data_IF_243551405015
#
_entry.id   IF_243551405015
#
_cell.length_a   1.000
_cell.length_b   1.000
_cell.length_c   1.000
_cell.angle_alpha   90.00
_cell.angle_beta   90.00
_cell.angle_gamma   90.00
#
_symmetry.space_group_name_H-M   'P 1'
#
loop_
_entity.id
_entity.type
_entity.pdbx_description
1 polymer ?
#
# COMPACT_ATOMS: atom_id res chain seq x y z
N UNK A 1 1.47 -29.65 16.98
CA UNK A 1 1.63 -30.28 15.53
C UNK A 1 1.77 -29.39 14.63
N UNK A 2 2.48 -29.95 13.64
CA UNK A 2 3.01 -29.07 12.27
C UNK A 2 1.68 -29.22 11.19
N UNK A 3 1.58 -28.23 10.52
CA UNK A 3 0.65 -27.93 9.27
C UNK A 3 -0.50 -28.87 9.43
N UNK A 4 -2.00 -28.13 10.04
CA UNK A 4 -3.15 -28.50 9.42
C UNK A 4 -3.65 -27.92 8.24
N UNK A 5 -3.10 -28.70 6.75
CA UNK A 5 -3.35 -28.02 5.66
C UNK A 5 -5.13 -27.99 5.58
N UNK A 6 -5.83 -28.74 6.36
CA UNK A 6 -7.53 -28.55 6.51
C UNK A 6 -7.80 -27.33 7.27
N UNK A 7 -7.19 -27.03 8.50
CA UNK A 7 -7.52 -25.67 9.06
C UNK A 7 -7.26 -24.55 7.82
N UNK A 8 -6.23 -24.42 7.31
CA UNK A 8 -5.60 -23.46 6.38
C UNK A 8 -6.37 -23.43 5.61
N UNK A 9 -6.87 -24.58 5.05
CA UNK A 9 -7.63 -24.21 3.71
C UNK A 9 -8.89 -24.05 3.85
N UNK A 10 -9.38 -24.34 5.04
CA UNK A 10 -10.83 -24.32 5.34
C UNK A 10 -10.63 -22.26 6.16
N UNK A 11 -9.32 -21.82 6.50
CA UNK A 11 -9.63 -20.29 7.02
C UNK A 11 -9.66 -19.51 5.21
N UNK A 12 -8.87 -20.33 3.87
CA UNK A 12 -8.76 -19.45 3.31
C UNK A 12 -10.14 -19.59 1.93
N UNK A 13 -11.04 -20.56 2.33
CA UNK A 13 -11.97 -21.14 1.49
C UNK A 13 -12.85 -20.64 2.38
N UNK A 14 -13.48 -20.87 3.58
CA UNK A 14 -14.84 -20.75 4.30
C UNK A 14 -14.68 -19.75 4.81
N UNK A 15 -13.61 -19.57 5.96
CA UNK A 15 -13.88 -18.45 6.66
C UNK A 15 -13.35 -17.00 6.41
N UNK A 16 -12.67 -17.08 5.60
CA UNK A 16 -12.81 -15.62 4.49
C UNK A 16 -13.27 -15.35 4.22
N UNK A 17 -14.87 -15.65 3.77
CA UNK A 17 -16.17 -15.49 3.13
C UNK A 17 -17.03 -15.57 4.36
N UNK A 18 -17.17 -15.66 5.17
CA UNK A 18 -18.09 -15.82 6.61
C UNK A 18 -18.62 -14.47 6.65
N UNK A 19 -19.74 -13.94 6.33
CA UNK A 19 -20.22 -12.92 6.51
C UNK A 19 -20.60 -12.57 8.00
N UNK A 20 -20.86 -13.73 9.12
CA UNK A 20 -20.86 -13.31 10.44
C UNK A 20 -19.55 -12.69 11.13
N UNK A 21 -18.66 -12.67 10.50
CA UNK A 21 -17.37 -11.24 11.15
C UNK A 21 -17.40 -10.59 10.36
N UNK A 22 -18.00 -9.92 9.28
CA UNK A 22 -17.73 -8.72 8.83
C UNK A 22 -17.83 -7.66 10.21
N UNK A 23 -18.77 -8.11 10.75
CA UNK A 23 -18.58 -6.74 12.43
C UNK A 23 -17.33 -6.63 12.61
N UNK A 24 -16.26 -7.02 12.19
CA UNK A 24 -14.56 -7.10 12.24
C UNK A 24 -13.71 -6.10 11.45
N UNK A 25 -14.75 -6.06 9.85
CA UNK A 25 -14.14 -5.58 8.93
C UNK A 25 -14.80 -4.06 8.88
N UNK A 26 -15.99 -3.45 9.43
CA UNK A 26 -15.53 -1.87 9.66
C UNK A 26 -14.97 -1.40 10.34
N UNK A 27 -14.19 -2.13 11.64
CA UNK A 27 -13.34 -1.26 12.48
C UNK A 27 -12.22 -0.91 12.09
N UNK A 28 -12.35 0.63 12.31
CA UNK A 28 -11.38 1.56 11.87
C UNK A 28 -9.71 1.37 12.19
N UNK A 29 -9.45 0.42 12.72
CA UNK A 29 -8.45 -0.01 12.57
C UNK A 29 -7.66 -0.26 11.37
N UNK A 30 -8.74 -1.02 10.36
CA UNK A 30 -8.41 -1.88 9.31
C UNK A 30 -8.03 -0.59 7.99
N UNK A 31 -6.88 -0.91 7.97
CA UNK A 31 -6.35 0.26 6.82
C UNK A 31 -5.98 -0.12 5.13
N UNK A 32 -7.00 -1.36 5.35
CA UNK A 32 -6.60 -2.27 3.90
C UNK A 32 -7.81 -1.34 2.56
N UNK A 33 -7.66 -1.90 1.79
CA UNK A 33 -8.69 -1.78 0.70
C UNK A 33 -10.25 -2.04 0.72
N UNK A 34 -10.08 -3.15 1.75
CA UNK A 34 -11.47 -3.51 2.50
C UNK A 34 -11.91 -3.00 3.29
N UNK A 35 -11.56 -2.07 4.16
CA UNK A 35 -12.16 -1.18 4.80
C UNK A 35 -12.31 -0.28 3.57
N UNK A 36 -11.86 0.53 3.18
CA UNK A 36 -11.94 2.09 2.73
C UNK A 36 -13.15 1.36 1.81
N UNK A 37 -13.38 -0.23 0.59
CA UNK A 37 -14.63 -0.05 0.18
C UNK A 37 -15.94 -0.12 1.13
N UNK A 38 -15.53 -1.15 2.23
CA UNK A 38 -17.00 -1.15 2.62
C UNK A 38 -17.47 0.12 3.30
N UNK A 39 -16.53 1.20 3.64
CA UNK A 39 -17.15 2.24 4.10
C UNK A 39 -17.66 3.06 3.11
N UNK A 40 -18.49 2.61 2.04
CA UNK A 40 -18.45 3.71 0.71
C UNK A 40 -19.30 2.57 -0.38
N UNK A 41 -19.51 1.26 -0.23
CA UNK A 41 -20.07 0.81 -1.13
C UNK A 41 -21.01 -0.87 -0.22
N UNK A 42 -22.14 -0.71 -0.87
CA UNK A 42 -23.08 -1.17 -0.07
C UNK A 42 -22.73 -2.76 0.38
N UNK A 43 -23.13 -3.59 1.12
CA UNK A 43 -22.37 -4.90 1.79
C UNK A 43 -22.34 -5.41 0.67
N UNK A 44 -23.17 -5.71 -0.33
CA UNK A 44 -23.39 -6.90 -1.45
C UNK A 44 -21.86 -7.00 -2.42
N UNK A 45 -21.71 -5.77 -2.67
CA UNK A 45 -20.58 -5.35 -3.52
C UNK A 45 -19.02 -5.71 -3.01
N UNK A 46 -18.87 -5.70 -1.43
CA UNK A 46 -17.73 -5.57 -0.83
C UNK A 46 -16.73 -7.03 -1.25
N UNK A 47 -17.08 -7.68 -1.47
CA UNK A 47 -16.38 -8.95 -2.33
C UNK A 47 -15.63 -8.71 -3.17
N UNK A 48 -16.60 -8.40 -3.97
CA UNK A 48 -16.19 -8.07 -5.61
C UNK A 48 -15.57 -6.99 -6.00
N UNK A 49 -15.90 -5.87 -5.07
CA UNK A 49 -15.70 -4.62 -5.36
C UNK A 49 -13.89 -4.65 -4.61
N UNK A 50 -13.26 -5.45 -3.58
CA UNK A 50 -12.06 -5.60 -3.00
C UNK A 50 -11.42 -6.34 -3.62
N UNK A 51 -11.78 -7.94 -4.34
CA UNK A 51 -11.52 -9.05 -5.32
C UNK A 51 -10.60 -7.88 -6.65
N UNK A 52 -11.85 -6.82 -6.77
CA UNK A 52 -10.92 -6.16 -8.74
C UNK A 52 -10.00 -5.27 -8.14
N UNK A 53 -10.65 -4.34 -6.40
CA UNK A 53 -9.07 -3.19 -6.39
C UNK A 53 -8.29 -3.85 -5.66
N UNK A 54 -7.89 -5.47 -5.01
CA UNK A 54 -6.78 -5.90 -4.94
C UNK A 54 -5.91 -6.61 -6.02
N UNK A 55 -6.61 -6.72 -7.35
CA UNK A 55 -6.41 -7.87 -8.57
C UNK A 55 -5.38 -6.34 -9.17
N UNK A 56 -6.13 -5.07 -9.46
CA UNK A 56 -5.44 -3.90 -9.75
C UNK A 56 -4.70 -3.23 -8.81
N UNK A 57 -4.08 -3.58 -7.58
CA UNK A 57 -3.06 -3.37 -6.95
C UNK A 57 -1.78 -3.63 -7.27
N UNK A 58 -2.10 -5.36 -7.33
CA UNK A 58 -1.15 -6.55 -7.81
C UNK A 58 -0.87 -6.34 -9.09
N UNK A 59 -1.53 -5.81 -10.52
CA UNK A 59 -1.27 -6.08 -11.47
C UNK A 59 -0.28 -4.39 -11.72
N UNK A 60 -0.87 -3.46 -10.89
CA UNK A 60 0.09 -1.95 -10.67
C UNK A 60 1.13 -1.81 -9.83
N UNK A 61 1.34 -3.30 -8.84
CA UNK A 61 2.38 -3.12 -8.07
C UNK A 61 3.44 -4.17 -8.84
N UNK A 62 3.33 -5.29 -9.61
CA UNK A 62 4.15 -5.80 -10.56
C UNK A 62 4.61 -5.10 -11.71
N UNK A 63 3.95 -3.83 -12.25
CA UNK A 63 4.40 -3.02 -13.39
C UNK A 63 5.30 -2.39 -13.03
N UNK A 64 5.18 -1.91 -11.73
CA UNK A 64 6.30 -1.27 -10.74
C UNK A 64 7.44 -1.53 -11.05
N UNK A 65 6.97 -2.83 -10.10
CA UNK A 65 8.86 -3.78 -9.66
C UNK A 65 9.15 -3.76 -11.11
N UNK A 66 8.39 -3.92 -12.73
CA UNK A 66 8.62 -4.22 -13.95
C UNK A 66 9.39 -3.13 -14.44
N UNK A 67 9.35 -2.07 -14.07
CA UNK A 67 9.70 -0.43 -14.36
C UNK A 67 10.97 -0.07 -13.40
N UNK A 68 11.05 -0.50 -12.68
CA UNK A 68 12.15 -0.32 -11.82
C UNK A 68 13.48 -1.67 -11.98
N UNK A 69 13.43 -2.66 -12.18
CA UNK A 69 14.05 -3.79 -12.96
C UNK A 69 14.73 -2.56 -14.37
N UNK A 70 13.65 -2.37 -15.21
CA UNK A 70 14.23 -1.61 -16.37
C UNK A 70 15.68 0.07 -15.73
N UNK A 71 15.46 0.33 -14.64
CA UNK A 71 16.16 1.02 -14.44
C UNK A 71 17.51 0.31 -14.37
N UNK A 72 17.41 -0.39 -13.19
CA UNK A 72 18.19 -1.05 -12.98
C UNK A 72 19.39 -1.50 -14.18
N UNK A 73 18.63 -2.25 -14.88
CA UNK A 73 19.46 -2.56 -16.56
C UNK A 73 19.82 -1.72 -17.28
N UNK A 74 19.47 -0.52 -17.14
CA UNK A 74 19.64 0.73 -18.20
C UNK A 74 20.97 1.45 -17.21
N UNK A 75 21.11 1.55 -15.66
CA UNK A 75 22.61 2.11 -15.10
C UNK A 75 23.73 1.19 -15.45
N UNK A 76 23.20 -0.43 -15.42
CA UNK A 76 24.02 -1.71 -15.77
C UNK A 76 25.47 -1.06 -16.66
N UNK A 77 24.03 -1.04 -17.80
CA UNK A 77 24.59 -0.50 -18.96
C UNK A 77 25.72 0.69 -19.09
N UNK A 78 25.32 1.45 -18.32
CA UNK A 78 25.59 2.91 -18.29
C UNK A 78 26.89 2.80 -17.06
N UNK A 79 27.57 1.53 -16.76
CA UNK A 79 28.07 1.40 -15.31
C UNK A 79 28.33 2.36 -14.10
N UNK A 80 27.48 2.34 -13.87
CA UNK A 80 27.14 3.02 -12.91
C UNK A 80 26.67 2.00 -11.59
N UNK A 81 26.52 0.87 -11.95
CA UNK A 81 26.08 -0.43 -11.37
C UNK A 81 25.43 -0.81 -10.12
N UNK A 82 26.86 -0.30 -8.87
CA UNK A 82 26.56 -1.20 -7.57
C UNK A 82 25.99 -0.67 -6.48
N UNK A 83 25.69 0.83 -6.81
CA UNK A 83 25.04 1.32 -5.67
C UNK A 83 23.35 1.59 -5.97
N UNK A 84 23.28 1.81 -7.55
CA UNK A 84 21.83 2.17 -7.21
C UNK A 84 20.87 1.17 -7.56
N UNK A 85 21.39 -0.18 -7.59
CA UNK A 85 20.88 -1.56 -7.72
C UNK A 85 19.68 -1.33 -6.35
N UNK A 86 20.84 -1.13 -4.90
CA UNK A 86 20.20 -1.36 -3.45
C UNK A 86 19.17 -0.79 -3.57
N UNK A 87 19.12 0.74 -4.35
CA UNK A 87 18.12 1.19 -3.71
C UNK A 87 17.36 0.77 -4.54
N UNK A 88 17.05 0.13 -6.13
CA UNK A 88 16.13 -0.53 -6.75
C UNK A 88 15.36 -1.02 -5.70
N UNK A 89 16.49 -2.37 -5.45
CA UNK A 89 15.85 -3.50 -4.58
C UNK A 89 15.18 -3.00 -3.47
N UNK A 90 15.60 -1.92 -2.37
CA UNK A 90 14.90 -1.50 -1.27
C UNK A 90 13.26 -0.87 -1.61
N UNK A 91 13.24 -0.46 -3.03
CA UNK A 91 12.13 -0.10 -3.26
C UNK A 91 11.18 -0.72 -4.13
N UNK A 92 11.66 -1.96 -4.77
CA UNK A 92 10.80 -3.05 -4.69
C UNK A 92 10.28 -3.63 -3.66
N UNK A 93 11.06 -4.33 -2.59
CA UNK A 93 10.31 -4.27 -1.41
C UNK A 93 9.99 -3.56 -0.79
N UNK A 94 9.78 -2.64 -0.98
CA UNK A 94 8.71 -1.66 -0.56
C UNK A 94 7.50 -1.54 -0.99
N UNK A 95 7.55 -1.67 -2.24
CA UNK A 95 6.34 -1.85 -2.98
C UNK A 95 5.77 -2.92 -2.88
N UNK A 96 6.05 -3.83 -2.57
CA UNK A 96 5.77 -5.53 -2.75
C UNK A 96 4.89 -6.04 -0.62
N UNK A 97 5.55 -5.13 0.05
CA UNK A 97 5.29 -4.87 1.33
C UNK A 97 3.78 -3.88 1.61
N UNK A 98 3.78 -3.10 0.77
CA UNK A 98 2.82 -2.29 0.51
C UNK A 98 1.67 -2.49 -0.08
N UNK A 99 2.01 -3.49 -1.12
CA UNK A 99 0.95 -4.47 -1.53
C UNK A 99 0.34 -5.14 -0.74
N UNK A 100 0.89 -6.26 -0.05
CA UNK A 100 0.61 -7.11 1.32
C UNK A 100 -0.24 -6.35 2.07
N UNK A 101 0.12 -5.09 2.60
CA UNK A 101 -0.70 -4.79 3.91
C UNK A 101 -2.16 -4.21 3.21
N UNK A 102 -2.37 -3.35 1.54
CA UNK A 102 -3.58 -3.26 0.96
C UNK A 102 -4.32 -4.14 0.62
N UNK A 103 -3.68 -4.90 0.12
CA UNK A 103 -4.43 -6.57 -0.43
C UNK A 103 -4.99 -7.54 0.85
N UNK A 104 -4.34 -7.70 1.73
CA UNK A 104 -4.33 -8.52 3.18
C UNK A 104 -6.00 -8.02 3.56
N UNK A 105 -7.24 -9.10 3.61
CA UNK A 105 -7.96 -9.02 3.93
C UNK A 105 -8.48 -8.59 5.39
N UNK A 106 -7.54 -8.77 6.08
CA UNK A 106 -7.19 -7.60 7.46
C UNK A 106 -6.05 -7.02 7.98
N UNK A 107 -6.09 -6.04 7.65
CA UNK A 107 -4.30 -5.38 7.98
C UNK A 107 -4.80 -4.15 8.98
N UNK A 108 -4.01 -4.48 10.38
CA UNK A 108 -4.16 -3.74 11.13
C UNK A 108 -3.10 -2.85 11.11
N UNK A 109 -3.46 -1.84 12.01
CA UNK A 109 -2.38 -0.81 12.09
C UNK A 109 -0.77 -0.95 12.15
N UNK A 110 -0.73 -2.13 13.31
CA UNK A 110 0.80 -2.53 13.65
C UNK A 110 1.40 -3.06 12.62
N UNK A 111 0.71 -3.73 11.37
CA UNK A 111 1.72 -3.79 10.26
C UNK A 111 2.49 -2.99 9.18
N UNK A 112 1.88 -1.62 9.70
CA UNK A 112 2.38 -0.36 9.26
C UNK A 112 3.82 0.33 9.56
N UNK A 113 4.41 -1.05 10.56
CA UNK A 113 5.70 -1.10 11.17
C UNK A 113 6.92 -1.18 9.12
N UNK A 114 6.08 -1.54 8.44
CA UNK A 114 6.55 -1.35 7.03
C UNK A 114 6.89 0.38 6.63
N UNK A 115 6.15 1.55 7.42
CA UNK A 115 6.35 2.10 6.74
C UNK A 115 7.44 2.92 7.00
N UNK A 116 8.57 2.59 7.74
CA UNK A 116 9.79 3.46 7.75
C UNK A 116 10.82 2.87 6.90
N UNK A 117 11.17 1.47 6.14
CA UNK A 117 11.26 1.25 5.11
C UNK A 117 11.16 1.58 4.24
N UNK A 118 9.66 1.64 3.90
CA UNK A 118 9.16 2.45 3.05
C UNK A 118 9.39 3.97 2.68
N UNK A 119 9.79 4.82 3.67
CA UNK A 119 10.05 6.54 4.03
C UNK A 119 11.56 6.39 3.85
N UNK A 120 12.45 5.42 4.29
CA UNK A 120 14.03 5.17 4.06
C UNK A 120 14.23 5.30 2.76
N UNK A 121 13.52 4.29 1.92
CA UNK A 121 13.88 3.88 0.25
C UNK A 121 13.69 5.14 -0.22
N UNK A 122 12.26 5.89 -0.33
CA UNK A 122 11.74 6.90 -0.53
C UNK A 122 12.50 7.72 -0.46
N UNK A 123 12.85 8.49 0.64
CA UNK A 123 13.83 9.44 0.65
C UNK A 123 15.30 9.43 0.19
N UNK A 124 15.83 8.11 0.60
CA UNK A 124 16.86 7.95 -0.64
C UNK A 124 16.86 7.61 -2.17
N UNK A 125 15.69 7.40 -2.39
CA UNK A 125 15.60 8.21 -3.90
C UNK A 125 15.16 9.03 -4.21
N UNK A 126 14.70 10.09 -3.26
CA UNK A 126 14.52 12.11 -3.55
C UNK A 126 16.05 11.98 -3.44
N UNK A 127 16.85 11.92 -2.52
CA UNK A 127 18.23 12.42 -2.48
C UNK A 127 18.93 12.13 -3.73
N UNK A 128 19.04 10.70 -4.17
CA UNK A 128 19.42 10.33 -5.34
C UNK A 128 18.84 10.58 -6.51
N UNK A 129 17.91 10.70 -6.74
CA UNK A 129 16.65 11.28 -8.00
C UNK A 129 16.58 12.48 -8.10
N UNK A 130 17.20 13.28 -7.08
CA UNK A 130 16.71 14.67 -7.02
C UNK A 130 15.45 15.21 -7.18
N UNK A 131 14.32 14.37 -6.99
CA UNK A 131 13.03 14.41 -7.51
C UNK A 131 12.27 15.09 -5.88
N UNK A 132 12.05 16.56 -6.06
CA UNK A 132 11.44 17.03 -5.29
C UNK A 132 10.00 16.67 -5.32
N UNK A 133 9.04 15.55 -6.18
CA UNK A 133 7.90 15.26 -5.97
C UNK A 133 7.50 14.12 -5.02
N UNK A 134 9.34 12.92 -4.79
CA UNK A 134 9.07 12.04 -3.98
C UNK A 134 9.31 12.36 -2.57
N UNK A 135 9.96 13.75 -2.67
CA UNK A 135 10.59 14.39 -1.23
C UNK A 135 8.99 15.02 -0.72
N UNK A 136 8.59 15.36 -1.39
CA UNK A 136 6.53 15.89 -0.95
C UNK A 136 5.75 14.76 -0.76
N UNK A 137 6.26 13.58 -1.51
CA UNK A 137 5.47 12.33 -1.12
C UNK A 137 6.28 11.74 0.18
N UNK A 138 7.35 11.49 0.79
CA UNK A 138 8.06 10.90 1.60
C UNK A 138 8.00 11.53 2.70
N UNK A 139 7.42 13.05 2.43
CA UNK A 139 7.45 14.23 3.73
C UNK A 139 5.78 14.01 3.92
N UNK A 140 4.89 13.82 3.37
CA UNK A 140 3.29 13.80 3.14
C UNK A 140 3.01 12.46 4.32
N UNK A 141 3.81 11.60 3.62
CA UNK A 141 3.72 9.95 4.38
C UNK A 141 4.38 10.46 5.86
N UNK A 142 5.05 11.13 6.40
CA UNK A 142 6.07 11.12 7.90
C UNK A 142 4.87 11.78 8.54
N UNK A 143 4.19 12.80 7.56
CA UNK A 143 3.24 13.18 8.71
C UNK A 143 1.63 12.67 8.63
N UNK A 144 1.76 11.87 7.60
CA UNK A 144 0.31 10.83 7.85
C UNK A 144 0.55 9.84 9.19
N UNK A 145 2.00 9.17 9.25
CA UNK A 145 1.99 8.47 10.21
C UNK A 145 2.38 8.91 11.51
N UNK A 146 2.91 10.17 11.75
CA UNK A 146 2.65 11.07 13.00
C UNK A 146 1.51 11.43 13.26
N UNK A 147 0.77 11.97 12.78
CA UNK A 147 -0.29 12.15 12.66
C UNK A 147 -1.17 11.08 13.51
N UNK A 148 -1.23 9.77 12.58
CA UNK A 148 -1.94 8.77 12.77
C UNK A 148 -3.65 9.16 12.73
N UNK A 149 -3.69 9.59 12.19
CA UNK A 149 -5.19 10.16 12.19
C UNK A 149 -6.28 9.59 12.29
N UNK A 150 -6.29 8.00 11.82
CA UNK A 150 -7.32 7.02 12.31
C UNK A 150 -7.90 7.21 13.35
N UNK A 151 -6.84 7.59 14.66
CA UNK A 151 -7.14 7.27 16.38
C UNK A 151 -8.00 8.38 16.49
N UNK A 152 -8.01 9.65 15.71
CA UNK A 152 -8.57 11.03 16.04
C UNK A 152 -10.56 10.98 15.98
N UNK A 153 -10.92 9.57 16.09
CA UNK A 153 -12.48 9.46 15.91
C UNK A 153 -12.82 8.40 16.80
N UNK A 154 -13.64 8.24 17.40
CA UNK A 154 -14.32 7.40 18.47
C UNK A 154 -14.62 5.87 17.90
N UNK A 155 -13.94 4.81 18.13
CA UNK A 155 -13.32 3.66 17.59
C UNK A 155 -15.03 2.65 18.26
N UNK A 156 -16.12 2.78 18.32
CA UNK A 156 -17.30 1.82 18.94
C UNK A 156 -18.80 2.24 18.21
N UNK A 157 -19.23 0.94 17.81
CA UNK A 157 -20.81 1.06 17.95
C UNK A 157 -21.29 1.59 16.78
N UNK A 158 -20.67 1.08 16.17
CA UNK A 158 -20.97 0.63 14.77
C UNK A 158 -21.08 2.70 14.16
N UNK A 159 -20.63 3.32 14.64
CA UNK A 159 -21.06 4.88 14.25
C UNK A 159 -20.38 5.26 13.07
N UNK A 160 -19.21 4.25 12.50
CA UNK A 160 -17.93 4.77 11.46
C UNK A 160 -18.94 4.57 9.82
N UNK A 161 -19.93 3.62 10.22
CA UNK A 161 -21.26 3.92 8.69
C UNK A 161 -21.52 5.24 8.59
N UNK A 162 -21.92 6.41 9.72
CA UNK A 162 -22.65 7.36 10.22
C UNK A 162 -21.48 8.16 9.73
N UNK A 163 -20.50 8.24 9.62
CA UNK A 163 -19.13 9.17 9.53
C UNK A 163 -19.16 10.03 8.25
N UNK A 164 -19.28 11.35 8.11
CA UNK A 164 -19.06 12.03 6.96
C UNK A 164 -18.12 11.56 5.86
N UNK A 165 -18.53 11.53 4.81
CA UNK A 165 -17.21 11.27 3.60
C UNK A 165 -16.08 11.84 3.73
N UNK A 166 -15.81 13.16 4.52
CA UNK A 166 -14.22 13.35 4.92
C UNK A 166 -13.46 12.72 5.95
N UNK A 167 -14.45 12.17 7.24
CA UNK A 167 -13.67 11.35 7.91
C UNK A 167 -13.59 10.25 7.81
N UNK A 168 -13.92 9.55 7.08
CA UNK A 168 -13.94 8.31 6.02
C UNK A 168 -12.62 8.19 5.47
N UNK A 169 -12.38 9.60 4.66
CA UNK A 169 -11.24 9.54 4.12
C UNK A 169 -9.85 10.04 5.04
N UNK A 170 -10.17 10.55 6.17
CA UNK A 170 -9.45 10.90 6.58
C UNK A 170 -8.55 9.33 7.84
N UNK A 171 -9.63 8.84 8.14
CA UNK A 171 -9.51 7.48 8.60
C UNK A 171 -9.32 6.19 7.82
N UNK A 172 -8.66 6.71 6.40
CA UNK A 172 -8.40 5.86 5.44
C UNK A 172 -6.78 6.54 4.84
N UNK A 173 -6.38 7.20 5.57
CA UNK A 173 -5.17 8.20 5.09
C UNK A 173 -4.16 7.55 4.74
N UNK A 174 -3.54 6.52 5.77
CA UNK A 174 -2.26 5.36 5.01
C UNK A 174 -2.75 5.07 3.99
N UNK A 175 -3.41 4.44 3.48
CA UNK A 175 -4.15 3.38 2.04
C UNK A 175 -3.93 4.57 1.25
N UNK A 176 -4.75 5.95 1.56
CA UNK A 176 -4.39 6.97 0.38
C UNK A 176 -2.70 7.41 -0.33
N UNK A 177 -2.41 7.36 1.21
CA UNK A 177 -0.44 8.30 0.85
C UNK A 177 -0.11 6.79 -0.09
N UNK A 178 -0.42 5.46 0.50
CA UNK A 178 0.46 4.47 -0.21
C UNK A 178 0.14 4.17 -2.02
N UNK A 179 -0.86 4.60 -2.17
CA UNK A 179 -1.55 4.60 -3.44
C UNK A 179 -0.88 6.05 -4.46
N UNK A 180 -0.91 7.09 -3.79
CA UNK A 180 0.16 8.39 -4.24
C UNK A 180 1.36 8.31 -4.01
N UNK A 181 2.15 7.70 -3.03
CA UNK A 181 3.53 7.55 -2.61
C UNK A 181 3.90 6.57 -4.75
N UNK A 182 2.86 5.56 -4.54
CA UNK A 182 3.39 4.02 -5.83
C UNK A 182 3.12 4.96 -7.06
N UNK A 183 1.95 5.95 -7.30
CA UNK A 183 1.82 6.31 -8.20
C UNK A 183 3.04 8.05 -8.71
N UNK A 184 3.35 8.58 -7.28
CA UNK A 184 4.62 9.74 -7.74
C UNK A 184 6.18 8.68 -7.99
N UNK A 185 6.09 7.53 -7.38
CA UNK A 185 7.33 6.94 -8.23
C UNK A 185 7.04 5.98 -9.50
N UNK A 186 5.78 5.76 -9.53
CA UNK A 186 5.99 5.28 -11.26
C UNK A 186 6.07 6.43 -12.31
N UNK A 187 5.65 7.90 -11.46
CA UNK A 187 5.92 8.59 -12.55
C UNK A 187 7.43 9.21 -12.89
N UNK A 188 8.22 9.52 -11.57
CA UNK A 188 9.54 9.95 -11.59
C UNK A 188 10.23 8.76 -12.44
N UNK A 189 10.38 7.35 -12.07
CA UNK A 189 10.87 6.36 -12.54
C UNK A 189 10.39 6.44 -13.99
N UNK A 190 9.24 6.62 -14.59
CA UNK A 190 8.97 6.71 -15.96
C UNK A 190 9.94 8.19 -16.46
N UNK A 191 9.88 9.10 -15.91
CA UNK A 191 10.99 10.28 -16.39
C UNK A 191 12.32 9.96 -16.51
N UNK A 192 12.84 9.12 -15.49
CA UNK A 192 14.68 8.68 -15.57
C UNK A 192 14.43 7.96 -16.45
N UNK A 193 13.87 6.85 -17.26
CA UNK A 193 14.08 6.00 -18.04
C UNK A 193 13.85 6.57 -19.24
N UNK A 194 13.31 8.06 -19.77
CA UNK A 194 13.04 8.77 -20.81
C UNK A 194 14.09 9.27 -20.94
N UNK A 195 15.10 9.86 -19.78
CA UNK A 195 16.56 10.04 -19.46
C UNK A 195 17.83 9.58 -20.16
N UNK A 196 17.62 8.32 -19.71
CA UNK A 196 18.69 7.38 -19.78
C UNK A 196 18.75 6.92 -21.17
N UNK A 197 17.39 6.68 -22.36
CA UNK A 197 17.66 6.48 -23.75
C UNK A 197 17.50 7.90 -24.57
N UNK A 198 17.61 8.78 -24.17
CA UNK A 198 18.45 9.78 -24.63
C UNK A 198 19.88 10.29 -25.25
#
# INVERSE_FOLDING_TARGET
SLAAPAESWEFFTSAMWDPGRAGFADYSGNQNLKGAIARGLPESAWNVAWAVCSLLAVVAAWLLCRRLDRLRGADDAAGGAEQDDGLVLALQVSVVMVLGLLVSPISWSHHWVWCLPVLMSVAAATWRWRSTALGIAGAAGVLVFILAMQWWFPEQNHVEQNWPTWAKAVGSSYTWWALACGAVLWWVSGRRLKTLHR
#
